data_IF_415787376362
#
_entry.id   IF_415787376362
#
_cell.length_a   1.000
_cell.length_b   1.000
_cell.length_c   1.000
_cell.angle_alpha   90.00
_cell.angle_beta   90.00
_cell.angle_gamma   90.00
#
_symmetry.space_group_name_H-M   'P 1'
#
loop_
_entity.id
_entity.type
_entity.pdbx_description
1 polymer ?
#
# COMPACT_ATOMS: atom_id res chain seq x y z
N UNK A 1 -41.38 12.03 6.89
CA UNK A 1 -40.84 13.03 5.96
C UNK A 1 -40.82 12.46 4.31
N UNK A 2 -40.82 11.27 3.80
CA UNK A 2 -40.95 11.06 2.51
C UNK A 2 -42.35 10.89 2.06
N UNK A 3 -43.54 10.85 2.53
CA UNK A 3 -44.37 10.65 3.02
C UNK A 3 -45.46 12.68 2.43
N UNK A 4 -44.77 13.13 3.24
CA UNK A 4 -44.94 14.49 2.86
C UNK A 4 -44.41 15.59 2.05
N UNK A 5 -43.38 14.49 1.47
CA UNK A 5 -42.67 15.17 0.34
C UNK A 5 -43.06 14.84 -0.79
N UNK A 6 -44.32 13.59 -0.68
CA UNK A 6 -45.01 12.64 -1.96
C UNK A 6 -45.91 13.63 -2.38
N UNK A 7 -46.71 14.40 -1.20
CA UNK A 7 -47.78 15.21 -1.05
C UNK A 7 -48.00 16.20 -1.19
N UNK A 8 -46.95 17.06 -1.50
CA UNK A 8 -46.15 19.07 -0.69
C UNK A 8 -45.66 19.49 -2.39
N UNK A 9 -46.22 19.85 -3.20
CA UNK A 9 -45.51 20.02 -4.09
C UNK A 9 -44.48 21.47 -4.05
N UNK A 10 -45.29 22.29 -3.28
CA UNK A 10 -44.56 23.90 -3.25
C UNK A 10 -43.32 23.18 -1.92
N UNK A 11 -43.01 22.44 -1.37
CA UNK A 11 -42.35 21.72 -0.39
C UNK A 11 -41.10 20.85 -1.28
N UNK A 12 -41.25 20.37 -2.69
CA UNK A 12 -40.71 19.74 -3.45
C UNK A 12 -40.25 20.86 -4.10
N UNK A 13 -40.58 22.03 -4.50
CA UNK A 13 -39.97 23.20 -5.51
C UNK A 13 -38.98 23.84 -4.44
N UNK A 14 -38.99 24.09 -3.02
CA UNK A 14 -38.69 25.02 -2.25
C UNK A 14 -37.08 24.53 -2.19
N UNK A 15 -37.12 22.47 -1.41
CA UNK A 15 -36.24 21.60 -1.67
C UNK A 15 -35.22 21.74 -2.84
N UNK A 16 -35.95 21.56 -4.01
CA UNK A 16 -34.88 21.80 -5.12
C UNK A 16 -34.68 23.03 -5.73
N UNK A 17 -35.13 24.10 -5.43
CA UNK A 17 -34.43 25.61 -5.22
C UNK A 17 -33.38 25.58 -4.61
N UNK A 18 -33.51 25.19 -2.84
CA UNK A 18 -32.22 25.07 -2.13
C UNK A 18 -31.42 23.86 -2.19
N UNK A 19 -31.19 23.15 -3.17
CA UNK A 19 -30.73 22.01 -3.20
C UNK A 19 -29.97 22.74 -4.81
N UNK A 20 -30.43 23.47 -5.67
CA UNK A 20 -29.93 24.11 -6.75
C UNK A 20 -28.77 25.12 -6.01
N UNK A 21 -29.19 25.73 -5.12
CA UNK A 21 -28.50 26.81 -4.48
C UNK A 21 -27.74 26.38 -3.57
N UNK A 22 -27.44 25.93 -2.90
CA UNK A 22 -26.76 24.94 -1.96
C UNK A 22 -25.71 24.24 -3.05
N UNK A 23 -26.31 23.67 -3.91
CA UNK A 23 -25.31 23.06 -5.53
C UNK A 23 -23.86 24.19 -5.72
N UNK A 24 -24.59 25.26 -5.52
CA UNK A 24 -23.67 26.48 -6.38
C UNK A 24 -22.22 26.48 -5.45
N UNK A 25 -22.77 26.14 -4.25
CA UNK A 25 -21.45 26.26 -3.19
C UNK A 25 -21.08 25.50 -3.20
N UNK A 26 -20.75 24.37 -4.05
CA UNK A 26 -20.04 23.17 -4.42
C UNK A 26 -19.57 23.12 -6.27
N UNK A 27 -20.17 24.12 -6.44
CA UNK A 27 -19.77 24.58 -8.01
C UNK A 27 -18.12 24.54 -8.52
N UNK A 28 -17.71 23.62 -9.45
CA UNK A 28 -16.08 23.63 -9.79
C UNK A 28 -15.26 25.21 -9.68
N UNK A 29 -15.97 25.85 -10.13
CA UNK A 29 -15.49 26.92 -10.13
C UNK A 29 -14.87 27.34 -8.71
N UNK A 30 -15.94 27.73 -8.04
CA UNK A 30 -15.51 27.68 -6.37
C UNK A 30 -14.19 27.03 -5.63
N UNK A 31 -14.52 25.48 -5.64
CA UNK A 31 -13.84 24.52 -5.86
C UNK A 31 -12.14 24.79 -6.30
N UNK A 32 -12.19 25.06 -7.26
CA UNK A 32 -10.87 25.11 -8.24
C UNK A 32 -10.48 26.63 -7.54
N UNK A 33 -11.10 28.06 -7.06
CA UNK A 33 -11.33 29.15 -6.10
C UNK A 33 -10.05 28.72 -5.46
N UNK A 34 -10.81 27.84 -4.77
CA UNK A 34 -10.31 27.62 -3.09
C UNK A 34 -8.85 26.77 -3.16
N UNK A 35 -9.03 25.77 -4.33
CA UNK A 35 -7.55 25.46 -4.48
C UNK A 35 -6.80 25.62 -5.10
N UNK A 36 -7.05 27.06 -6.00
CA UNK A 36 -5.83 28.03 -6.16
C UNK A 36 -5.35 28.72 -4.97
N UNK A 37 -6.75 29.09 -4.26
CA UNK A 37 -5.97 29.67 -3.22
C UNK A 37 -4.73 29.13 -1.96
N UNK A 38 -5.46 27.61 -1.97
CA UNK A 38 -4.53 26.98 -1.51
C UNK A 38 -3.20 26.66 -2.01
N UNK A 39 -3.24 26.44 -3.15
CA UNK A 39 -1.91 26.13 -4.14
C UNK A 39 -1.24 27.41 -4.20
N UNK A 40 -1.58 28.45 -4.30
CA UNK A 40 -0.92 29.94 -3.55
C UNK A 40 0.04 30.26 -2.76
N UNK A 41 -0.80 29.50 -1.86
CA UNK A 41 -0.60 29.53 -0.08
C UNK A 41 0.51 28.95 -0.18
N UNK A 42 0.37 26.99 -0.81
CA UNK A 42 1.59 26.44 -0.94
C UNK A 42 2.51 26.56 -1.85
N UNK A 43 2.60 27.54 -2.93
CA UNK A 43 3.85 28.19 -3.62
C UNK A 43 4.18 29.01 -3.12
N UNK A 44 3.97 30.23 -2.17
CA UNK A 44 4.34 30.78 -1.26
C UNK A 44 5.37 30.15 -0.32
N UNK A 45 5.79 28.96 -0.98
CA UNK A 45 6.86 27.68 -0.50
C UNK A 45 8.19 28.34 0.58
N UNK A 46 8.82 29.04 0.01
CA UNK A 46 9.58 29.97 0.17
C UNK A 46 9.23 30.49 1.60
N UNK A 47 8.33 31.33 1.79
CA UNK A 47 8.07 32.30 2.97
C UNK A 47 7.38 31.24 3.79
N UNK A 48 7.13 29.51 3.33
CA UNK A 48 6.64 28.85 4.42
C UNK A 48 7.49 28.14 5.30
N UNK A 49 8.62 27.82 4.37
CA UNK A 49 9.66 26.95 4.87
C UNK A 49 10.60 27.76 5.44
N UNK A 50 10.89 29.31 5.51
CA UNK A 50 11.54 30.28 6.55
C UNK A 50 10.81 30.32 7.39
N UNK A 51 9.59 30.59 8.03
CA UNK A 51 9.03 30.55 8.87
C UNK A 51 8.55 29.19 9.92
N UNK A 52 8.67 28.23 9.07
CA UNK A 52 8.69 26.84 9.76
C UNK A 52 9.99 26.09 9.79
N UNK A 53 11.13 27.09 9.75
CA UNK A 53 12.35 26.14 9.08
C UNK A 53 12.93 25.40 10.58
N UNK A 54 12.45 25.96 11.94
CA UNK A 54 12.83 24.73 12.86
C UNK A 54 11.98 23.98 13.22
N UNK A 55 10.65 23.80 12.91
CA UNK A 55 9.41 22.79 13.15
C UNK A 55 9.91 22.08 12.01
N UNK A 56 10.48 22.20 10.75
CA UNK A 56 10.82 20.94 9.73
C UNK A 56 12.26 19.99 10.10
N UNK A 57 13.14 21.39 10.40
CA UNK A 57 14.13 20.39 11.39
C UNK A 57 14.05 19.66 12.00
N UNK A 58 13.39 19.67 13.22
CA UNK A 58 12.77 18.86 14.05
C UNK A 58 11.85 18.06 13.84
N UNK A 59 10.86 18.15 13.21
CA UNK A 59 10.13 17.20 11.83
C UNK A 59 11.09 16.23 11.23
N UNK A 60 12.49 16.08 10.70
CA UNK A 60 13.19 15.71 9.93
C UNK A 60 14.10 14.86 10.95
N UNK A 61 14.53 15.54 12.12
CA UNK A 61 15.31 14.70 12.76
C UNK A 61 14.06 13.82 13.72
N UNK A 62 12.90 14.20 14.19
CA UNK A 62 11.83 13.25 14.85
C UNK A 62 11.84 12.13 14.16
N UNK A 63 11.93 12.08 12.55
CA UNK A 63 10.95 11.11 11.40
C UNK A 63 12.19 10.85 10.68
N UNK A 64 13.77 10.57 10.82
CA UNK A 64 15.21 10.57 9.68
C UNK A 64 14.41 9.44 8.92
N UNK A 65 13.60 8.22 9.09
CA UNK A 65 13.41 7.19 7.73
C UNK A 65 12.45 8.08 7.05
N UNK A 66 11.25 8.44 7.44
CA UNK A 66 10.31 9.14 6.71
C UNK A 66 10.75 10.59 5.62
N UNK A 67 11.89 11.30 6.28
CA UNK A 67 12.58 11.96 5.34
C UNK A 67 13.07 11.92 4.47
N UNK A 68 14.25 10.71 4.84
CA UNK A 68 14.97 9.67 3.33
C UNK A 68 14.14 9.36 2.36
N UNK A 69 13.25 8.51 2.87
CA UNK A 69 12.18 8.08 1.90
C UNK A 69 11.59 9.02 1.04
N UNK A 70 10.91 10.10 1.35
CA UNK A 70 10.76 11.47 0.55
C UNK A 70 12.03 12.23 -0.88
N UNK A 71 12.98 12.06 0.10
CA UNK A 71 14.33 12.41 -0.79
C UNK A 71 14.24 11.63 -1.88
N UNK A 72 14.78 10.54 -1.49
CA UNK A 72 14.82 9.02 -2.64
C UNK A 72 13.40 8.85 -3.73
N UNK A 73 12.21 9.59 -3.30
CA UNK A 73 11.52 9.30 -3.86
C UNK A 73 11.38 10.48 -5.06
N UNK A 74 12.45 11.36 -4.55
CA UNK A 74 12.15 12.66 -5.30
C UNK A 74 13.56 12.69 -6.21
N UNK A 75 14.62 11.84 -5.54
CA UNK A 75 15.52 12.21 -6.61
C UNK A 75 16.07 11.14 -7.42
N UNK A 76 15.36 9.81 -6.96
CA UNK A 76 15.73 8.50 -8.30
C UNK A 76 14.47 8.00 -8.83
N UNK A 77 14.31 7.77 -10.09
CA UNK A 77 13.34 7.14 -10.99
C UNK A 77 13.44 5.80 -10.31
N UNK A 78 12.09 5.14 -10.70
CA UNK A 78 11.82 4.10 -10.65
C UNK A 78 12.44 3.22 -11.21
N UNK A 79 13.34 2.14 -11.02
CA UNK A 79 14.36 1.24 -11.71
C UNK A 79 13.02 0.13 -12.29
N UNK A 80 13.14 -0.10 -13.76
CA UNK A 80 12.88 -1.71 -14.51
C UNK A 80 13.40 -2.98 -13.86
N UNK A 81 12.86 -3.94 -14.07
CA UNK A 81 13.08 -5.25 -13.38
C UNK A 81 13.91 -5.54 -11.93
N UNK A 82 13.32 -4.59 -11.14
CA UNK A 82 13.64 -5.01 -10.03
C UNK A 82 12.09 -5.35 -8.93
N UNK A 83 12.19 -6.24 -8.15
CA UNK A 83 11.47 -6.88 -7.30
C UNK A 83 11.80 -7.06 -5.92
N UNK A 84 11.09 -6.25 -5.11
CA UNK A 84 11.40 -6.57 -3.64
C UNK A 84 10.12 -7.00 -3.03
N UNK A 85 10.46 -8.04 -2.04
CA UNK A 85 9.73 -9.15 -1.77
C UNK A 85 10.20 -8.75 0.30
N UNK A 86 8.86 -8.04 0.93
CA UNK A 86 8.99 -8.06 2.36
C UNK A 86 7.59 -9.01 2.99
N UNK A 87 8.06 -9.98 4.03
CA UNK A 87 7.39 -10.88 4.87
C UNK A 87 7.86 -10.84 6.10
N UNK A 88 5.72 -10.25 6.74
CA UNK A 88 5.61 -9.63 7.85
C UNK A 88 6.88 -8.37 8.15
N UNK A 89 6.94 -7.53 7.83
CA UNK A 89 7.84 -6.17 8.08
C UNK A 89 9.37 -7.27 8.44
N UNK A 90 9.89 -7.93 7.23
CA UNK A 90 11.09 -8.59 7.41
C UNK A 90 11.63 -9.71 7.97
N UNK A 91 10.75 -10.34 9.14
CA UNK A 91 10.89 -11.41 9.60
C UNK A 91 11.79 -12.81 9.06
N UNK A 92 11.70 -12.53 7.55
CA UNK A 92 12.61 -13.20 6.83
C UNK A 92 12.02 -14.12 5.52
N UNK A 93 12.58 -14.81 5.18
CA UNK A 93 11.95 -15.30 3.44
C UNK A 93 11.31 -16.59 3.73
N UNK A 94 9.75 -15.76 4.08
CA UNK A 94 8.70 -17.19 4.39
C UNK A 94 7.43 -16.37 3.62
N UNK A 95 6.18 -17.17 3.73
CA UNK A 95 4.68 -17.17 3.05
C UNK A 95 4.87 -16.57 1.46
N UNK A 96 3.84 -16.57 0.72
CA UNK A 96 4.19 -16.34 -0.16
C UNK A 96 4.67 -15.10 -0.72
N UNK A 97 5.16 -14.41 -0.60
CA UNK A 97 6.44 -13.46 -1.12
C UNK A 97 7.14 -14.88 -1.33
N UNK A 98 7.47 -15.39 -0.65
CA UNK A 98 8.98 -16.17 -1.02
C UNK A 98 8.46 -17.12 -1.87
N UNK A 99 7.29 -17.64 -1.55
CA UNK A 99 6.61 -18.80 -2.93
C UNK A 99 6.86 -18.13 -4.43
N UNK A 100 6.57 -16.76 -4.45
CA UNK A 100 6.67 -16.32 -5.50
C UNK A 100 8.30 -15.80 -5.79
N UNK A 101 8.82 -15.26 -4.97
CA UNK A 101 10.71 -15.32 -4.83
C UNK A 101 11.09 -16.56 -5.81
N UNK A 102 10.47 -17.83 -5.24
CA UNK A 102 11.36 -19.13 -5.48
C UNK A 102 11.03 -19.29 -6.94
N UNK A 103 9.57 -19.23 -7.04
CA UNK A 103 8.90 -19.36 -8.62
C UNK A 103 9.82 -18.43 -9.28
N UNK A 104 9.64 -16.88 -9.57
CA UNK A 104 10.41 -16.47 -10.28
C UNK A 104 11.80 -16.17 -10.36
N UNK A 105 12.87 -16.77 -9.01
CA UNK A 105 14.24 -16.79 -9.39
C UNK A 105 14.46 -18.07 -10.48
N UNK A 106 14.08 -19.11 -10.42
CA UNK A 106 13.82 -19.84 -11.23
C UNK A 106 13.66 -20.01 -12.78
N UNK A 107 12.74 -19.18 -13.16
CA UNK A 107 12.43 -18.70 -14.34
C UNK A 107 13.56 -17.56 -15.44
N UNK A 108 13.60 -18.23 -16.59
CA UNK A 108 14.70 -17.76 -17.18
C UNK A 108 14.27 -16.04 -17.91
N UNK A 109 13.15 -15.80 -18.35
CA UNK A 109 12.67 -14.70 -18.36
C UNK A 109 12.63 -13.26 -17.00
N UNK A 110 12.46 -13.76 -15.67
CA UNK A 110 13.22 -13.05 -14.68
C UNK A 110 14.80 -13.37 -14.54
N UNK A 111 15.32 -13.48 -14.79
CA UNK A 111 17.45 -13.88 -14.53
C UNK A 111 17.60 -12.29 -14.47
N UNK A 112 17.08 -11.44 -15.58
CA UNK A 112 17.64 -10.30 -15.71
C UNK A 112 17.67 -9.14 -14.40
N UNK A 113 16.24 -9.76 -13.57
CA UNK A 113 15.77 -8.88 -12.43
C UNK A 113 16.68 -8.95 -11.27
N UNK A 114 16.51 -7.89 -10.66
CA UNK A 114 17.22 -8.09 -9.24
C UNK A 114 16.00 -7.95 -8.42
N UNK A 115 16.15 -9.42 -7.78
CA UNK A 115 15.40 -9.61 -6.52
C UNK A 115 16.12 -9.22 -5.15
N UNK A 116 15.17 -8.25 -4.27
CA UNK A 116 15.50 -7.52 -3.12
C UNK A 116 14.90 -8.12 -2.42
N UNK A 117 15.38 -8.74 -1.30
CA UNK A 117 14.77 -8.93 -0.01
C UNK A 117 14.97 -8.65 1.01
N UNK A 118 13.51 -7.90 2.09
CA UNK A 118 13.70 -7.16 2.96
C UNK A 118 13.86 -7.93 4.19
N UNK A 119 14.37 -7.87 5.26
CA UNK A 119 15.44 -8.70 6.37
C UNK A 119 15.42 -7.65 7.70
N UNK A 120 14.45 -8.08 8.57
CA UNK A 120 14.79 -7.19 9.86
C UNK A 120 15.92 -7.79 11.00
N UNK A 121 16.22 -8.88 10.85
CA UNK A 121 17.20 -9.19 11.55
C UNK A 121 18.54 -10.43 10.43
N UNK A 122 19.72 -9.94 10.58
CA UNK A 122 20.04 -10.31 9.22
C UNK A 122 20.94 -11.19 10.28
N UNK A 123 21.07 -11.61 11.36
CA UNK A 123 21.69 -13.11 12.31
C UNK A 123 20.72 -13.90 12.44
N UNK A 124 19.57 -13.62 12.71
CA UNK A 124 18.83 -15.07 12.56
C UNK A 124 18.05 -14.85 11.42
N UNK A 125 18.17 -14.45 10.52
CA UNK A 125 17.56 -14.73 9.00
C UNK A 125 19.52 -15.36 8.00
N UNK A 126 20.41 -15.85 8.55
CA UNK A 126 21.50 -15.98 8.32
C UNK A 126 21.66 -17.02 7.04
N UNK A 127 21.60 -18.49 7.59
CA UNK A 127 20.96 -19.20 6.57
C UNK A 127 20.23 -19.44 5.17
N UNK A 128 19.19 -18.59 5.78
CA UNK A 128 18.77 -18.28 4.22
C UNK A 128 19.38 -17.16 3.55
N UNK A 129 19.90 -15.75 4.20
CA UNK A 129 21.24 -15.37 3.53
C UNK A 129 21.77 -16.16 2.60
N UNK A 130 22.77 -16.72 3.11
CA UNK A 130 23.87 -17.79 2.73
C UNK A 130 22.86 -18.13 1.71
N UNK A 131 21.77 -19.19 1.72
CA UNK A 131 21.50 -19.91 0.61
C UNK A 131 21.16 -19.12 -0.71
N UNK A 132 21.27 -17.76 -1.24
CA UNK A 132 20.45 -16.88 -1.89
C UNK A 132 21.93 -16.41 -2.24
N UNK A 133 22.79 -15.97 -1.43
CA UNK A 133 23.81 -15.30 -2.18
C UNK A 133 24.59 -15.63 -3.50
N UNK A 134 25.13 -16.44 -2.87
CA UNK A 134 25.72 -17.00 -4.86
C UNK A 134 24.81 -16.54 -5.94
N UNK A 135 23.41 -16.24 -5.90
CA UNK A 135 22.71 -15.67 -7.13
C UNK A 135 23.00 -13.73 -7.25
N UNK A 136 24.06 -13.84 -8.19
CA UNK A 136 23.98 -12.27 -8.37
C UNK A 136 23.27 -11.30 -8.31
N UNK A 137 22.13 -11.68 -8.66
CA UNK A 137 21.17 -10.54 -8.83
C UNK A 137 20.19 -11.17 -7.98
N UNK A 138 20.58 -11.38 -6.75
CA UNK A 138 19.78 -11.29 -5.37
C UNK A 138 20.47 -10.73 -4.27
N UNK A 139 19.29 -9.53 -3.51
CA UNK A 139 20.38 -8.46 -2.90
C UNK A 139 19.12 -8.44 -1.22
N UNK A 140 19.56 -8.66 -0.25
CA UNK A 140 19.03 -8.23 1.10
C UNK A 140 19.22 -6.68 1.20
N UNK A 141 18.47 -6.19 1.92
CA UNK A 141 18.27 -4.76 2.88
C UNK A 141 17.67 -5.26 3.78
N UNK A 142 18.09 -4.18 5.27
CA UNK A 142 17.67 -4.65 6.31
C UNK A 142 16.38 -3.17 6.33
N UNK A 143 15.29 -4.14 7.09
CA UNK A 143 14.12 -3.43 7.84
C UNK A 143 14.03 -2.33 8.02
N UNK A 144 13.21 -1.06 8.17
CA UNK A 144 13.98 0.18 8.64
C UNK A 144 15.35 1.12 8.95
N UNK A 145 15.75 0.37 7.37
CA UNK A 145 17.31 1.78 7.41
C UNK A 145 17.06 2.75 5.86
N UNK A 146 18.05 3.27 6.15
CA UNK A 146 18.01 4.31 5.00
C UNK A 146 17.74 3.22 3.53
N UNK A 147 18.66 2.26 3.28
CA UNK A 147 18.90 1.52 2.39
C UNK A 147 17.55 0.74 2.00
N UNK A 148 16.85 0.40 3.07
CA UNK A 148 15.17 -0.34 2.70
C UNK A 148 14.62 1.18 2.52
N UNK A 149 14.06 2.26 2.46
CA UNK A 149 13.69 3.28 2.29
C UNK A 149 13.79 4.01 1.08
N UNK A 150 15.13 3.51 0.49
CA UNK A 150 15.61 3.61 -0.85
C UNK A 150 15.44 3.09 -1.90
N UNK A 151 15.37 1.18 -1.20
CA UNK A 151 14.90 -0.24 -2.04
C UNK A 151 13.39 0.58 -2.37
N UNK A 152 12.29 0.64 -1.19
CA UNK A 152 11.00 0.49 -1.36
C UNK A 152 10.53 2.17 -2.32
N UNK A 153 11.64 3.56 -2.64
CA UNK A 153 11.16 4.04 -3.12
C UNK A 153 11.25 4.16 -4.99
N UNK A 154 12.91 3.12 -4.94
CA UNK A 154 12.76 3.12 -6.57
C UNK A 154 12.59 1.53 -7.24
N UNK A 155 11.85 0.66 -6.32
CA UNK A 155 11.60 -0.56 -6.90
C UNK A 155 10.64 -0.62 -7.83
N UNK A 156 10.25 -1.20 -8.97
CA UNK A 156 9.34 -1.07 -9.84
C UNK A 156 8.05 -2.04 -9.06
N UNK A 157 8.31 -3.18 -8.83
CA UNK A 157 7.62 -3.99 -8.40
C UNK A 157 7.64 -4.72 -6.91
N UNK A 158 6.48 -4.21 -5.96
CA UNK A 158 6.37 -4.36 -4.63
C UNK A 158 5.97 -5.82 -3.88
N UNK A 159 6.20 -6.85 -3.67
CA UNK A 159 5.52 -7.95 -2.86
C UNK A 159 5.62 -7.90 -1.61
N UNK A 160 4.28 -8.01 -0.93
CA UNK A 160 4.21 -7.87 0.68
C UNK A 160 2.91 -8.80 0.91
N UNK A 161 3.13 -9.01 2.55
CA UNK A 161 2.32 -10.03 2.90
C UNK A 161 1.24 -9.06 3.90
N UNK A 162 1.65 -7.77 4.14
CA UNK A 162 0.81 -7.15 5.40
C UNK A 162 0.89 -5.52 4.70
N UNK A 163 2.18 -5.02 5.16
CA UNK A 163 1.48 -3.59 5.02
C UNK A 163 2.95 -2.92 5.23
N UNK A 164 3.17 -1.79 4.31
CA UNK A 164 4.32 -0.70 4.54
C UNK A 164 4.92 -0.15 5.36
N UNK A 165 5.15 0.48 5.64
CA UNK A 165 5.60 1.61 6.62
C UNK A 165 4.13 2.59 6.37
N UNK A 166 3.87 3.47 7.33
CA UNK A 166 2.96 4.51 7.25
C UNK A 166 3.24 6.00 6.38
N UNK A 167 4.74 5.79 6.08
CA UNK A 167 5.48 6.87 4.96
C UNK A 167 5.41 6.28 3.55
N UNK A 168 4.86 5.03 3.51
CA UNK A 168 5.27 4.41 1.81
C UNK A 168 3.70 5.22 1.19
N UNK A 169 4.14 5.72 0.19
CA UNK A 169 3.38 6.23 -0.74
C UNK A 169 3.71 5.72 -2.15
N UNK A 170 2.69 4.85 -3.10
CA UNK A 170 3.14 4.08 -3.63
C UNK A 170 3.31 4.52 -5.01
N UNK A 171 4.26 5.07 -5.68
CA UNK A 171 4.31 6.18 -7.11
C UNK A 171 3.47 5.16 -8.18
N UNK A 172 3.63 5.97 -9.06
CA UNK A 172 2.10 5.60 -10.47
C UNK A 172 3.19 4.62 -11.04
N UNK A 173 4.67 4.81 -11.32
CA UNK A 173 5.06 3.57 -11.63
C UNK A 173 5.59 2.28 -11.31
N UNK A 174 5.16 2.31 -10.01
CA UNK A 174 5.39 1.55 -9.28
C UNK A 174 4.30 0.48 -9.48
N UNK A 175 4.42 -0.99 -9.63
CA UNK A 175 3.32 -2.49 -9.17
C UNK A 175 3.52 -2.90 -8.06
N UNK A 176 2.19 -3.04 -7.51
CA UNK A 176 1.85 -3.36 -6.10
C UNK A 176 1.28 -4.64 -5.70
N UNK A 177 2.08 -5.46 -5.56
CA UNK A 177 0.87 -7.03 -5.33
C UNK A 177 1.45 -7.09 -3.69
N UNK A 178 0.00 -7.37 -3.02
CA UNK A 178 -0.26 -7.71 -1.70
C UNK A 178 -0.99 -9.23 -1.51
N UNK A 179 -0.06 -9.99 -0.73
CA UNK A 179 -0.37 -11.59 -0.81
C UNK A 179 -1.43 -11.51 -0.01
N UNK A 180 -1.31 -10.77 1.40
CA UNK A 180 -2.24 -11.04 2.49
C UNK A 180 -1.47 -12.34 2.97
N UNK A 181 -1.86 -12.64 4.14
CA UNK A 181 -1.32 -13.93 4.95
C UNK A 181 -2.38 -14.81 5.69
N UNK A 182 -3.38 -15.03 5.26
CA UNK A 182 -3.83 -16.01 5.42
C UNK A 182 -5.57 -15.72 5.49
N UNK A 183 -6.55 -16.46 5.64
CA UNK A 183 -8.42 -16.40 5.78
C UNK A 183 -8.62 -15.88 6.89
N UNK A 184 -8.54 -14.68 7.69
CA UNK A 184 -9.38 -14.42 9.01
C UNK A 184 -10.04 -15.71 9.60
N UNK A 185 -10.03 -15.70 11.04
CA UNK A 185 -10.40 -16.69 11.67
C UNK A 185 -11.46 -15.67 12.56
N UNK A 186 -11.04 -14.64 12.44
CA UNK A 186 -11.33 -13.87 13.87
C UNK A 186 -11.66 -12.31 13.05
N UNK A 187 -12.71 -11.11 13.60
CA UNK A 187 -12.60 -9.62 13.76
C UNK A 187 -11.93 -9.13 13.19
N UNK A 188 -11.59 -8.51 11.42
CA UNK A 188 -10.54 -8.03 10.73
C UNK A 188 -10.71 -6.83 10.77
N UNK A 189 -9.72 -5.82 10.38
CA UNK A 189 -9.83 -4.51 10.25
C UNK A 189 -10.45 -3.43 11.08
N UNK A 190 -11.86 -2.78 10.37
CA UNK A 190 -12.74 -2.00 11.13
C UNK A 190 -14.01 -2.21 11.92
N UNK A 191 -13.68 -3.89 11.67
CA UNK A 191 -14.88 -4.48 12.93
C UNK A 191 -14.41 -4.88 13.97
N UNK A 192 -13.19 -4.33 14.38
CA UNK A 192 -12.57 -4.47 15.87
C UNK A 192 -12.69 -3.59 16.58
N UNK A 193 -13.61 -3.11 17.37
CA UNK A 193 -14.04 -2.64 18.31
C UNK A 193 -12.84 -1.23 18.56
N UNK A 194 -12.85 0.14 18.50
CA UNK A 194 -11.99 0.74 19.04
C UNK A 194 -10.85 0.73 17.85
N UNK A 195 -11.14 -0.06 16.57
CA UNK A 195 -9.60 -0.27 15.96
C UNK A 195 -9.34 0.88 14.97
N UNK A 196 -9.80 1.58 14.57
CA UNK A 196 -10.49 2.46 13.52
C UNK A 196 -9.30 3.80 12.86
N UNK A 197 -8.76 4.02 14.41
CA UNK A 197 -7.30 4.70 13.94
C UNK A 197 -5.83 3.83 13.24
N UNK A 198 -5.79 2.86 14.57
CA UNK A 198 -4.79 1.75 13.92
C UNK A 198 -4.93 0.60 12.80
N UNK A 199 -6.16 0.51 12.11
CA UNK A 199 -6.28 0.02 10.45
C UNK A 199 -5.93 0.74 9.70
N UNK A 200 -5.89 2.08 9.86
CA UNK A 200 -5.60 3.27 8.61
C UNK A 200 -4.80 3.15 7.74
N UNK A 201 -3.15 2.49 8.39
CA UNK A 201 -2.07 2.05 7.82
C UNK A 201 -2.48 0.89 6.87
N UNK A 202 -2.72 -0.49 7.75
CA UNK A 202 -3.29 -1.52 6.67
C UNK A 202 -4.17 -1.17 5.46
N UNK A 203 -5.38 -0.58 5.98
CA UNK A 203 -6.55 0.16 4.96
C UNK A 203 -6.19 0.58 3.48
N UNK A 204 -4.64 1.59 4.13
CA UNK A 204 -4.35 2.26 2.92
C UNK A 204 -3.52 1.64 2.29
N UNK A 205 -3.00 0.81 2.68
CA UNK A 205 -1.74 -0.12 1.58
C UNK A 205 -2.33 -1.01 0.73
N UNK A 206 -3.98 -1.51 1.90
CA UNK A 206 -4.68 -2.32 0.83
C UNK A 206 -4.83 -1.54 -0.46
N UNK A 207 -5.26 -0.50 -0.38
CA UNK A 207 -6.36 0.21 -1.41
C UNK A 207 -5.19 1.27 -2.76
N UNK A 208 -3.77 1.02 -1.97
CA UNK A 208 -2.63 1.62 -2.80
C UNK A 208 -2.42 0.07 -4.06
N UNK A 209 -2.60 -1.02 -3.70
CA UNK A 209 -2.20 -2.01 -3.55
C UNK A 209 -2.68 -2.22 -5.36
N UNK A 210 -2.54 -2.59 -6.38
CA UNK A 210 -2.88 -3.13 -7.70
C UNK A 210 -3.73 -4.83 -7.35
N UNK A 211 -2.76 -5.20 -7.41
CA UNK A 211 -3.25 -6.51 -7.01
C UNK A 211 -3.41 -7.14 -5.63
N UNK A 212 -4.75 -7.44 -5.16
CA UNK A 212 -4.58 -8.56 -3.59
C UNK A 212 -5.26 -10.07 -3.76
N UNK A 213 -4.32 -10.72 -3.55
CA UNK A 213 -4.47 -11.33 -3.43
C UNK A 213 -5.93 -12.55 -2.41
N UNK A 214 -6.31 -13.28 -2.72
CA UNK A 214 -7.62 -13.91 -1.59
C UNK A 214 -7.85 -15.36 -2.29
N UNK A 215 -7.66 -15.72 -1.05
CA UNK A 215 -7.96 -17.45 -1.13
C UNK A 215 -9.93 -17.56 -1.30
N UNK A 216 -10.44 -16.54 -1.78
CA UNK A 216 -11.62 -17.25 -2.41
C UNK A 216 -12.82 -15.84 -2.12
N UNK A 217 -13.38 -16.44 -2.40
CA UNK A 217 -15.14 -15.06 -2.12
C UNK A 217 -15.30 -14.39 -0.46
N UNK A 218 -14.61 -15.45 0.58
CA UNK A 218 -14.93 -15.35 1.67
C UNK A 218 -14.02 -13.66 2.28
N UNK A 219 -13.18 -14.18 1.84
CA UNK A 219 -12.02 -13.30 1.98
C UNK A 219 -12.26 -12.13 0.71
N UNK A 220 -12.93 -12.35 -0.14
CA UNK A 220 -12.94 -10.94 -0.78
C UNK A 220 -14.42 -10.44 -0.18
N UNK A 221 -15.66 -10.95 -0.34
CA UNK A 221 -16.42 -10.33 0.10
C UNK A 221 -16.39 -9.75 1.49
N UNK A 222 -16.10 -10.54 2.97
CA UNK A 222 -15.88 -10.04 3.98
C UNK A 222 -14.47 -9.45 4.80
N UNK A 223 -13.84 -9.76 4.20
CA UNK A 223 -12.49 -9.19 5.09
C UNK A 223 -11.86 -8.14 3.90
N UNK A 224 -11.79 -8.07 2.93
CA UNK A 224 -11.18 -6.82 1.99
C UNK A 224 -12.63 -5.66 2.13
N UNK A 225 -13.47 -6.02 1.18
CA UNK A 225 -15.06 -4.82 0.81
C UNK A 225 -15.49 -4.77 2.26
N UNK A 226 -16.07 -5.49 3.51
CA UNK A 226 -16.43 -5.30 4.18
C UNK A 226 -16.02 -4.63 5.97
N UNK A 227 -14.98 -5.39 5.94
CA UNK A 227 -14.34 -5.62 7.06
C UNK A 227 -13.10 -4.08 7.22
N UNK A 228 -12.37 -4.14 5.93
CA UNK A 228 -10.95 -3.50 5.57
C UNK A 228 -12.02 -1.98 4.56
N UNK A 229 -13.41 -2.03 4.38
CA UNK A 229 -14.05 -1.32 3.50
C UNK A 229 -13.24 -0.70 2.35
N UNK A 230 -12.80 -1.51 1.59
CA UNK A 230 -12.25 -1.67 0.49
C UNK A 230 -13.58 -1.66 -0.88
N UNK A 231 -14.53 -1.48 -0.38
CA UNK A 231 -16.21 -1.71 -1.31
C UNK A 231 -16.35 -0.18 -2.26
N UNK A 232 -16.69 -0.17 -2.89
CA UNK A 232 -16.22 0.76 -4.19
C UNK A 232 -15.19 1.73 -3.62
N UNK A 233 -14.34 1.81 -3.38
CA UNK A 233 -13.19 2.86 -3.47
C UNK A 233 -11.93 2.07 -3.92
N UNK A 234 -11.57 0.48 -3.80
CA UNK A 234 -10.57 -0.53 -4.43
C UNK A 234 -10.60 -0.08 -6.17
N UNK A 235 -9.73 0.39 -6.67
CA UNK A 235 -9.58 0.33 -8.36
C UNK A 235 -8.82 -0.70 -8.80
N UNK A 236 -7.98 -1.87 -7.66
CA UNK A 236 -7.16 -2.51 -8.69
C UNK A 236 -7.40 -3.88 -8.59
N UNK A 237 -7.10 -5.08 -9.03
CA UNK A 237 -7.64 -5.85 -8.89
C UNK A 237 -7.69 -7.50 -8.12
N UNK A 238 -7.97 -7.87 -7.39
CA UNK A 238 -8.50 -8.63 -6.71
C UNK A 238 -8.15 -10.23 -7.15
N UNK A 239 -6.99 -11.34 -6.65
CA UNK A 239 -7.09 -12.34 -7.39
C UNK A 239 -7.38 -13.28 -6.47
N UNK A 240 -8.55 -13.92 -6.86
CA UNK A 240 -9.01 -15.29 -6.29
C UNK A 240 -8.38 -16.85 -6.50
N UNK A 241 -7.08 -17.21 -6.32
CA UNK A 241 -6.44 -17.90 -6.70
C UNK A 241 -6.17 -18.47 -5.73
N UNK A 242 -6.28 -18.53 -4.56
CA UNK A 242 -5.33 -19.16 -3.30
C UNK A 242 -4.39 -18.22 -2.97
N UNK A 243 -3.41 -18.77 -2.15
CA UNK A 243 -1.96 -18.38 -1.34
C UNK A 243 -0.92 -18.98 -1.99
N UNK A 244 -0.07 -18.18 -2.75
CA UNK A 244 1.38 -19.08 -3.46
C UNK A 244 1.77 -20.02 -2.18
N UNK A 245 2.20 -19.65 -1.23
CA UNK A 245 2.61 -20.72 -0.28
C UNK A 245 1.76 -22.17 -0.03
N UNK A 246 0.39 -21.92 -0.70
CA UNK A 246 -0.11 -22.99 -0.19
C UNK A 246 0.36 -24.22 -1.75
N UNK A 247 1.05 -23.98 -2.08
CA UNK A 247 1.08 -25.23 -4.03
C UNK A 247 2.26 -25.64 -3.61
N UNK A 248 3.17 -25.60 -2.28
CA UNK A 248 4.34 -27.00 -1.74
C UNK A 248 3.17 -28.05 -1.31
N UNK A 249 1.83 -27.35 -0.91
CA UNK A 249 1.09 -28.84 -0.66
C UNK A 249 0.77 -29.94 -1.53
N UNK A 250 1.18 -29.31 -2.91
CA UNK A 250 0.82 -30.01 -4.15
C UNK A 250 2.20 -30.79 -4.68
N UNK A 251 3.19 -30.41 -4.38
CA UNK A 251 4.32 -30.79 -4.93
C UNK A 251 4.83 -31.95 -4.30
N UNK A 252 4.09 -32.66 -3.45
CA UNK A 252 4.57 -33.65 -2.72
C UNK A 252 3.70 -35.15 -2.92
N UNK A 253 2.87 -34.99 -3.79
CA UNK A 253 1.70 -35.68 -4.39
C UNK A 253 2.48 -37.19 -5.05
N UNK A 254 3.34 -36.36 -6.02
CA UNK A 254 3.60 -37.42 -7.19
C UNK A 254 4.52 -38.74 -6.77
N UNK A 255 4.88 -38.44 -5.20
CA UNK A 255 5.77 -39.64 -4.55
C UNK A 255 5.42 -40.26 -3.36
N UNK A 256 3.96 -40.44 -3.37
CA UNK A 256 3.51 -41.43 -2.46
C UNK A 256 2.50 -42.54 -3.30
#
# INVERSE_FOLDING_TARGET
AMLKLAHDEELRREMSRNAIWKSEDFAIQKAVKEWNRLFNRVMGIETFYEKNKEAILECQEKYPLRTSYGEYVKEYPVKDKTILYEAFGGRGMIDSPYAIFQYLLEKEEYQEYTHIWVIDDLEDSRLQIEKYEKYPNVRFVQYKTKEYCKALAVTKYLINNVSFPSYFLKREEQVYLNTWHGTPLKNMGFDIPGSNISQGNTARNLLSADYLVSSGPYMTETAYKKSYKLQNLYEGQILEEGFPRNDKLFENTENS
#
